data_IF_584802062328
#
_entry.id   IF_584802062328
#
_cell.length_a   1.000
_cell.length_b   1.000
_cell.length_c   1.000
_cell.angle_alpha   90.00
_cell.angle_beta   90.00
_cell.angle_gamma   90.00
#
_symmetry.space_group_name_H-M   'P 1'
#
loop_
_entity.id
_entity.type
_entity.pdbx_description
1 polymer ?
#
# COMPACT_ATOMS: atom_id res chain seq x y z
N UNK A 1 -37.63 -8.06 1.91
CA UNK A 1 -36.14 -9.25 0.90
C UNK A 1 -34.93 -8.53 0.95
N UNK A 2 -34.00 -9.23 2.22
CA UNK A 2 -32.68 -8.17 2.38
C UNK A 2 -32.27 -8.77 1.12
N UNK A 3 -31.70 -7.79 0.27
CA UNK A 3 -30.90 -8.52 -0.10
C UNK A 3 -29.03 -9.19 0.09
N UNK A 4 -28.83 -10.23 -0.40
CA UNK A 4 -27.93 -11.05 0.09
C UNK A 4 -26.68 -10.28 -0.48
N UNK A 5 -25.77 -9.48 0.02
CA UNK A 5 -24.92 -8.40 -0.29
C UNK A 5 -23.98 -9.86 -0.39
N UNK A 6 -23.64 -9.99 -1.70
CA UNK A 6 -22.39 -11.01 -2.27
C UNK A 6 -21.23 -10.36 -1.65
N UNK A 7 -20.70 -11.75 -0.53
CA UNK A 7 -19.27 -10.94 -0.18
C UNK A 7 -18.61 -11.80 -1.44
N UNK A 8 -17.94 -10.87 -2.19
CA UNK A 8 -17.15 -10.88 -2.46
C UNK A 8 -15.58 -11.30 -2.20
N UNK A 9 -14.74 -12.42 -2.23
CA UNK A 9 -13.59 -13.41 -1.85
C UNK A 9 -12.33 -12.01 -1.95
N UNK A 10 -11.84 -12.12 -1.26
CA UNK A 10 -10.15 -11.07 -1.08
C UNK A 10 -9.75 -11.24 -2.87
N UNK A 11 -9.91 -12.67 -3.69
CA UNK A 11 -9.39 -13.00 -4.44
C UNK A 11 -10.46 -12.73 -5.82
N UNK A 12 -11.53 -12.65 -5.80
CA UNK A 12 -12.49 -11.99 -6.88
C UNK A 12 -12.41 -10.65 -7.00
N UNK A 13 -11.93 -9.85 -5.50
CA UNK A 13 -11.68 -8.75 -5.85
C UNK A 13 -10.13 -8.17 -6.40
N UNK A 14 -9.08 -9.14 -6.40
CA UNK A 14 -8.20 -9.02 -6.68
C UNK A 14 -8.18 -8.56 -8.21
N UNK A 15 -8.59 -9.91 -8.48
CA UNK A 15 -9.36 -10.24 -10.34
C UNK A 15 -9.90 -8.78 -10.82
N UNK A 16 -10.61 -8.24 -10.14
CA UNK A 16 -11.37 -6.86 -10.61
C UNK A 16 -10.48 -5.71 -10.56
N UNK A 17 -9.64 -5.65 -9.49
CA UNK A 17 -8.99 -4.13 -9.43
C UNK A 17 -7.96 -4.51 -10.25
N UNK A 18 -7.03 -5.42 -10.52
CA UNK A 18 -6.13 -5.23 -10.87
C UNK A 18 -6.38 -4.65 -12.76
N UNK A 19 -6.96 -5.37 -13.54
CA UNK A 19 -7.54 -4.17 -14.64
C UNK A 19 -7.91 -2.72 -15.01
N UNK A 20 -8.64 -2.65 -13.36
CA UNK A 20 -9.02 -1.16 -13.11
C UNK A 20 -8.47 0.13 -12.97
N UNK A 21 -7.13 -0.45 -11.99
CA UNK A 21 -5.73 0.09 -11.46
C UNK A 21 -4.50 0.31 -12.73
N UNK A 22 -4.79 -0.85 -13.59
CA UNK A 22 -3.71 -0.95 -14.60
C UNK A 22 -4.52 0.35 -15.31
N UNK A 23 -5.48 0.30 -15.79
CA UNK A 23 -6.23 1.50 -16.65
C UNK A 23 -6.26 3.14 -16.29
N UNK A 24 -6.22 3.28 -14.91
CA UNK A 24 -5.94 4.36 -14.34
C UNK A 24 -4.35 5.20 -13.79
N UNK A 25 -3.55 3.71 -14.23
CA UNK A 25 -2.04 4.34 -14.00
C UNK A 25 -2.06 4.27 -15.31
N UNK A 26 -2.81 4.65 -16.65
CA UNK A 26 -2.28 4.66 -18.02
C UNK A 26 -1.28 3.50 -18.27
N UNK A 27 -1.96 2.10 -18.47
CA UNK A 27 -1.70 1.04 -18.78
C UNK A 27 -0.20 0.30 -18.21
N UNK A 28 -0.06 1.08 -17.01
CA UNK A 28 1.21 0.48 -16.27
C UNK A 28 1.02 -0.81 -15.67
N UNK A 29 2.01 -1.74 -15.84
CA UNK A 29 2.31 -2.93 -15.55
C UNK A 29 1.65 -3.56 -14.07
N UNK A 30 0.50 -4.15 -13.60
CA UNK A 30 -0.13 -4.83 -12.68
C UNK A 30 0.11 -6.53 -12.65
N UNK A 31 0.15 -6.36 -11.27
CA UNK A 31 0.71 -8.02 -11.13
C UNK A 31 0.33 -8.54 -9.72
N UNK A 32 -0.53 -9.21 -9.82
CA UNK A 32 -1.80 -9.87 -9.10
C UNK A 32 -0.53 -11.10 -8.43
N UNK A 33 -0.63 -11.23 -6.89
CA UNK A 33 0.28 -12.34 -6.10
C UNK A 33 1.74 -11.88 -6.68
N UNK A 34 2.23 -11.23 -6.40
CA UNK A 34 3.84 -10.86 -6.69
C UNK A 34 4.78 -11.17 -5.99
N UNK A 35 5.88 -11.86 -6.17
CA UNK A 35 7.02 -11.87 -5.73
C UNK A 35 8.21 -11.57 -5.90
N UNK A 36 8.79 -10.62 -4.87
CA UNK A 36 9.98 -9.53 -5.49
C UNK A 36 10.90 -9.95 -5.58
N UNK A 37 11.64 -11.36 -5.30
CA UNK A 37 12.89 -12.11 -5.42
C UNK A 37 12.41 -13.50 -5.78
N UNK A 38 11.28 -13.80 -7.11
CA UNK A 38 11.13 -14.88 -7.30
C UNK A 38 12.27 -15.44 -8.28
N UNK A 39 12.62 -16.86 -7.77
CA UNK A 39 14.12 -17.76 -7.96
C UNK A 39 15.84 -16.62 -7.95
N UNK A 40 15.38 -16.25 -6.91
CA UNK A 40 16.64 -15.38 -6.01
C UNK A 40 17.00 -16.48 -5.13
N UNK A 41 17.81 -17.32 -5.13
CA UNK A 41 18.20 -18.49 -3.51
C UNK A 41 19.09 -17.48 -2.63
N UNK A 42 19.14 -17.56 -1.58
CA UNK A 42 18.73 -17.03 -0.24
C UNK A 42 18.26 -15.69 0.13
N UNK A 43 17.08 -15.47 -0.57
CA UNK A 43 16.67 -14.02 -0.17
C UNK A 43 15.18 -14.48 0.33
N UNK A 44 14.43 -13.73 1.24
CA UNK A 44 13.50 -13.68 1.61
C UNK A 44 12.54 -13.23 0.56
N UNK A 45 11.91 -13.38 -0.63
CA UNK A 45 11.17 -13.18 -1.35
C UNK A 45 9.79 -12.47 -0.68
N UNK A 46 9.42 -11.54 -0.26
CA UNK A 46 8.08 -11.11 0.10
C UNK A 46 6.93 -11.30 -0.90
N UNK A 47 5.77 -11.71 -0.75
CA UNK A 47 4.87 -11.53 -2.32
C UNK A 47 3.68 -10.66 -1.18
N UNK A 48 3.67 -9.59 -2.36
CA UNK A 48 2.38 -8.77 -2.10
C UNK A 48 1.09 -9.31 -2.84
N UNK A 49 -0.23 -8.85 -2.45
CA UNK A 49 -1.62 -8.77 -3.24
C UNK A 49 -1.31 -8.43 -4.61
N UNK A 50 -1.06 -7.26 -4.88
CA UNK A 50 -1.28 -6.66 -5.82
C UNK A 50 -0.15 -5.84 -5.79
N UNK A 51 1.04 -5.91 -6.95
CA UNK A 51 2.19 -4.99 -7.20
C UNK A 51 2.00 -4.19 -8.76
N UNK A 52 2.53 -3.06 -8.56
CA UNK A 52 2.40 -1.90 -9.70
C UNK A 52 3.38 -1.79 -10.01
N UNK A 53 4.11 -2.01 -11.85
CA UNK A 53 5.09 -2.06 -11.96
C UNK A 53 5.36 0.00 -12.76
N UNK A 54 6.73 -0.05 -13.11
CA UNK A 54 7.96 -0.87 -13.68
C UNK A 54 8.56 -1.33 -12.05
N UNK A 55 9.09 -2.86 -12.54
CA UNK A 55 9.38 -3.70 -11.38
C UNK A 55 11.39 -3.33 -11.60
N UNK A 56 11.76 -3.08 -10.51
CA UNK A 56 12.80 -3.27 -10.08
C UNK A 56 13.71 -4.16 -9.01
N UNK A 57 14.11 -5.28 -9.80
CA UNK A 57 14.36 -6.56 -9.08
C UNK A 57 15.64 -6.93 -9.65
N UNK A 58 16.25 -6.28 -10.61
CA UNK A 58 17.82 -6.53 -11.25
C UNK A 58 18.62 -6.09 -10.41
N UNK A 59 19.44 -6.76 -9.84
CA UNK A 59 20.72 -6.28 -8.92
C UNK A 59 21.06 -4.87 -10.19
N UNK A 60 21.50 -4.17 -9.40
CA UNK A 60 22.37 -2.76 -9.80
C UNK A 60 21.33 -1.98 -10.67
N UNK A 61 20.14 -2.50 -10.90
CA UNK A 61 19.57 -1.40 -11.84
C UNK A 61 18.01 -0.94 -10.89
N UNK A 62 17.98 0.02 -11.00
CA UNK A 62 17.01 0.82 -9.96
C UNK A 62 15.65 1.35 -11.03
N UNK A 63 14.43 1.50 -10.50
CA UNK A 63 13.75 2.08 -11.24
C UNK A 63 13.75 3.57 -10.66
N UNK A 64 14.16 4.23 -10.11
CA UNK A 64 13.89 5.35 -9.44
C UNK A 64 13.43 6.52 -10.27
N UNK A 65 14.41 6.69 -11.08
CA UNK A 65 14.11 7.97 -12.43
C UNK A 65 12.58 7.61 -13.07
N UNK A 66 12.54 6.59 -13.11
CA UNK A 66 11.17 6.33 -13.98
C UNK A 66 9.73 6.50 -12.93
N UNK A 67 9.72 5.86 -11.71
CA UNK A 67 8.75 6.29 -10.53
C UNK A 67 8.51 7.79 -10.28
N UNK A 68 9.85 8.42 -10.59
CA UNK A 68 9.28 9.77 -10.67
C UNK A 68 9.21 10.58 -11.94
N UNK A 69 9.00 9.95 -12.61
CA UNK A 69 8.68 10.03 -14.30
C UNK A 69 7.17 10.18 -14.07
N UNK A 70 6.64 9.08 -13.66
CA UNK A 70 5.41 8.57 -13.25
C UNK A 70 4.48 9.19 -11.80
N UNK A 71 5.27 9.83 -11.29
CA UNK A 71 4.39 10.60 -9.99
C UNK A 71 4.63 12.08 -10.98
N UNK A 72 5.26 12.27 -11.67
CA UNK A 72 5.13 13.77 -12.52
C UNK A 72 4.03 13.59 -13.38
N UNK A 73 3.43 12.91 -13.62
CA UNK A 73 1.94 12.47 -14.66
C UNK A 73 0.69 12.88 -13.97
N UNK A 74 -0.17 13.93 -14.35
CA UNK A 74 -1.29 14.35 -14.05
C UNK A 74 -2.30 13.58 -13.21
N UNK A 75 -2.35 11.79 -14.25
CA UNK A 75 -3.89 11.32 -14.02
C UNK A 75 -2.79 10.67 -12.57
N UNK A 76 -1.83 9.97 -12.27
CA UNK A 76 -1.02 9.33 -11.36
C UNK A 76 -0.98 10.40 -9.97
N UNK A 77 -0.95 11.76 -10.39
CA UNK A 77 -0.66 12.69 -8.87
C UNK A 77 -2.39 12.95 -8.19
N UNK A 78 -3.00 13.16 -9.10
CA UNK A 78 -4.30 12.94 -9.07
C UNK A 78 -5.03 11.70 -8.09
N UNK A 79 -4.59 10.52 -8.91
CA UNK A 79 -5.03 9.41 -8.23
C UNK A 79 -4.65 9.52 -6.40
N UNK A 80 -2.96 9.11 -6.49
CA UNK A 80 -2.27 9.31 -5.04
C UNK A 80 -2.53 10.29 -4.26
N UNK A 81 -3.22 11.67 -4.53
CA UNK A 81 -3.38 12.52 -3.43
C UNK A 81 -4.67 12.12 -3.17
N UNK A 82 -5.56 11.79 -4.11
CA UNK A 82 -6.57 11.30 -3.53
C UNK A 82 -6.69 10.08 -2.67
N UNK A 83 -5.81 8.88 -2.98
CA UNK A 83 -5.06 7.82 -2.07
C UNK A 83 -5.13 8.58 -0.09
N UNK A 84 -3.58 9.15 -0.93
CA UNK A 84 -3.41 10.04 0.76
C UNK A 84 -4.43 10.77 1.38
N UNK A 85 -5.13 11.77 1.07
CA UNK A 85 -6.25 12.35 1.23
C UNK A 85 -7.70 11.44 2.19
N UNK A 86 -7.64 10.42 1.92
CA UNK A 86 -8.19 8.91 2.62
C UNK A 86 -7.67 8.49 3.38
N UNK A 87 -6.06 8.47 3.22
CA UNK A 87 -5.45 8.01 4.49
C UNK A 87 -5.38 8.85 5.69
N UNK A 88 -5.26 10.24 5.37
CA UNK A 88 -5.56 11.38 6.38
C UNK A 88 -6.60 10.94 7.21
N UNK A 89 -7.85 11.20 6.42
CA UNK A 89 -9.11 10.81 7.03
C UNK A 89 -9.01 9.84 8.05
N UNK A 90 -8.77 8.82 7.95
CA UNK A 90 -8.79 7.53 8.09
C UNK A 90 -8.05 7.35 9.29
N UNK A 91 -6.27 8.24 9.15
CA UNK A 91 -6.45 8.50 10.94
C UNK A 91 -6.79 9.63 11.92
N UNK A 92 -7.63 10.48 11.11
CA UNK A 92 -8.84 10.97 12.01
C UNK A 92 -8.07 11.37 13.13
N UNK A 93 -8.44 12.41 14.02
CA UNK A 93 -8.13 13.22 15.01
C UNK A 93 -8.40 12.16 16.82
N UNK A 94 -8.65 10.92 16.02
CA UNK A 94 -8.94 10.26 17.67
C UNK A 94 -8.06 9.66 17.80
N UNK A 95 -7.18 9.30 17.22
CA UNK A 95 -5.74 8.07 17.26
C UNK A 95 -4.54 9.12 18.00
N UNK A 96 -5.27 9.27 19.64
CA UNK A 96 -3.91 9.78 20.47
C UNK A 96 -2.44 9.66 19.71
N UNK A 97 -1.84 10.59 19.15
CA UNK A 97 -0.45 11.21 19.75
C UNK A 97 1.01 10.61 19.43
N UNK A 98 1.04 9.32 18.40
CA UNK A 98 2.44 9.12 18.03
C UNK A 98 2.17 9.36 16.73
N UNK A 99 1.15 9.65 15.31
CA UNK A 99 1.06 9.23 14.57
C UNK A 99 1.94 10.40 13.95
N UNK A 100 2.46 10.86 13.30
CA UNK A 100 2.82 12.26 12.87
C UNK A 100 2.46 12.24 11.15
N UNK A 101 1.43 12.65 10.48
CA UNK A 101 1.02 12.41 9.07
C UNK A 101 2.10 12.98 8.44
N UNK A 102 2.83 12.78 7.27
CA UNK A 102 3.79 13.64 6.69
C UNK A 102 3.30 14.23 5.12
N UNK A 103 3.76 15.10 4.69
CA UNK A 103 3.20 15.79 3.45
C UNK A 103 3.41 14.66 2.39
N UNK A 104 2.75 14.77 1.75
CA UNK A 104 2.43 14.13 0.57
C UNK A 104 3.55 14.08 -0.62
N UNK A 105 4.29 14.90 -0.53
CA UNK A 105 6.08 14.81 -1.21
C UNK A 105 6.74 14.04 -0.58
N UNK A 106 7.10 14.01 0.91
CA UNK A 106 7.61 13.50 1.67
C UNK A 106 7.19 11.91 1.31
N UNK A 107 6.23 11.51 1.97
CA UNK A 107 5.72 10.00 1.27
C UNK A 107 6.04 9.79 0.25
N UNK A 108 5.97 10.22 -0.89
CA UNK A 108 5.85 9.53 -2.45
C UNK A 108 7.68 9.61 -2.38
N UNK A 109 8.36 10.33 -1.97
CA UNK A 109 9.65 10.44 -1.74
C UNK A 109 10.69 9.54 -0.65
N UNK A 110 10.00 8.92 0.18
CA UNK A 110 10.81 8.10 1.10
C UNK A 110 10.71 6.61 0.84
N UNK A 111 10.49 5.48 0.06
CA UNK A 111 11.03 4.86 -0.38
C UNK A 111 11.86 4.69 -1.91
N UNK A 112 13.06 5.10 -1.83
CA UNK A 112 14.16 5.84 -3.15
C UNK A 112 14.19 4.24 -4.03
N UNK A 113 14.40 3.25 -3.41
CA UNK A 113 15.38 2.03 -3.83
C UNK A 113 14.05 0.47 -3.71
N UNK A 114 12.64 1.59 -3.98
CA UNK A 114 11.70 0.49 -4.54
C UNK A 114 12.06 -0.54 -5.43
N UNK A 115 11.10 -1.89 -4.95
CA UNK A 115 10.77 -2.88 -6.21
C UNK A 115 9.93 -2.62 -6.72
N UNK A 116 8.72 -1.79 -6.82
CA UNK A 116 7.36 -2.00 -7.50
C UNK A 116 7.30 -0.10 -7.52
N UNK A 117 6.68 0.56 -8.10
CA UNK A 117 5.77 1.68 -7.64
C UNK A 117 4.96 1.67 -7.19
N UNK A 118 3.62 0.57 -6.91
CA UNK A 118 2.79 0.51 -5.77
C UNK A 118 2.60 -0.89 -5.90
N UNK A 119 3.03 -1.39 -4.15
CA UNK A 119 2.61 -2.28 -3.08
C UNK A 119 0.97 -2.47 -2.24
N UNK A 120 0.42 -3.35 -2.88
CA UNK A 120 -0.69 -3.26 -2.19
C UNK A 120 -1.43 -5.01 -1.62
N UNK A 121 -1.48 -4.38 -0.63
CA UNK A 121 -1.84 -5.19 0.63
C UNK A 121 -3.08 -5.55 0.59
N UNK A 122 -4.27 -6.67 0.60
CA UNK A 122 -5.77 -6.59 0.78
C UNK A 122 -5.60 -7.35 1.78
N UNK A 123 -6.28 -6.92 3.63
CA UNK A 123 -6.51 -7.74 4.64
C UNK A 123 -7.86 -7.60 5.11
N UNK A 124 -8.78 -8.54 5.51
CA UNK A 124 -9.85 -8.84 5.54
C UNK A 124 -9.66 -9.63 7.47
N UNK A 125 -9.14 -11.05 7.51
CA UNK A 125 -9.51 -11.25 8.55
C UNK A 125 -8.28 -11.94 9.48
N UNK A 126 -7.13 -11.70 8.89
CA UNK A 126 -5.75 -11.89 9.38
C UNK A 126 -5.74 -11.63 10.62
N UNK A 127 -4.64 -12.45 11.38
CA UNK A 127 -3.91 -12.00 12.52
C UNK A 127 -3.30 -10.91 12.69
N UNK A 128 -3.31 -10.02 14.00
CA UNK A 128 -2.58 -8.85 14.11
C UNK A 128 -0.64 -8.79 13.49
N UNK A 129 -0.24 -10.33 13.85
CA UNK A 129 1.41 -10.28 13.27
C UNK A 129 1.00 -10.10 11.89
N UNK A 130 0.05 -10.76 10.45
CA UNK A 130 0.39 -11.45 9.37
C UNK A 130 0.11 -9.58 8.90
N UNK A 131 -1.21 -8.85 9.55
CA UNK A 131 -1.22 -7.52 9.06
C UNK A 131 -0.12 -6.85 9.49
N UNK A 132 0.95 -6.83 10.36
CA UNK A 132 1.88 -5.96 10.51
C UNK A 132 3.10 -6.23 9.51
N UNK A 133 3.14 -7.35 9.28
CA UNK A 133 3.89 -8.12 7.73
C UNK A 133 4.04 -7.55 6.72
N UNK A 134 2.38 -7.70 6.29
CA UNK A 134 2.14 -6.85 4.99
C UNK A 134 2.28 -5.46 4.85
N UNK A 135 2.14 -4.49 6.02
CA UNK A 135 2.35 -3.30 6.38
C UNK A 135 3.89 -3.15 5.91
N UNK A 136 4.57 -3.99 6.59
CA UNK A 136 5.96 -4.09 6.43
C UNK A 136 6.59 -4.23 4.94
N UNK A 137 5.79 -5.74 4.47
CA UNK A 137 6.19 -5.81 3.28
C UNK A 137 6.06 -4.76 1.79
N UNK A 138 4.24 -4.19 1.86
CA UNK A 138 4.08 -3.14 0.64
C UNK A 138 5.25 -1.86 1.26
N UNK A 139 5.34 -1.22 2.09
CA UNK A 139 5.80 -0.26 3.00
C UNK A 139 7.59 -0.44 1.81
N UNK A 140 8.37 -1.97 2.18
CA UNK A 140 9.46 -2.17 1.98
C UNK A 140 9.97 -2.07 0.71
N UNK A 141 8.84 -2.90 -0.70
CA UNK A 141 8.52 -3.02 -1.76
C UNK A 141 8.43 -1.95 -2.43
N UNK A 142 7.42 -1.70 -2.34
CA UNK A 142 6.71 -0.19 -3.10
C UNK A 142 7.15 1.09 -3.03
N UNK A 143 7.53 1.89 -3.81
CA UNK A 143 7.08 3.49 -3.81
C UNK A 143 6.89 4.01 -2.47
N UNK A 144 4.98 3.69 -3.02
CA UNK A 144 4.35 3.82 -1.90
C UNK A 144 3.75 2.52 -1.75
N UNK A 145 3.53 1.61 -0.48
CA UNK A 145 2.74 1.14 -0.15
C UNK A 145 1.07 1.24 0.64
N UNK A 146 0.27 0.68 -0.10
CA UNK A 146 -1.10 0.64 0.78
C UNK A 146 -1.61 -0.79 1.12
N UNK A 147 -2.52 -0.17 1.80
CA UNK A 147 -3.49 -1.28 2.38
C UNK A 147 -4.50 -1.34 2.87
N UNK A 148 -5.21 -2.05 1.97
CA UNK A 148 -7.07 -1.77 1.62
C UNK A 148 -7.74 -2.81 2.89
N UNK A 149 -8.07 -1.63 3.85
CA UNK A 149 -8.63 -3.05 4.51
C UNK A 149 -10.31 -2.95 4.15
N UNK A 150 -10.41 -4.36 4.44
CA UNK A 150 -11.85 -4.84 3.91
C UNK A 150 -13.44 -4.89 5.07
N UNK A 151 -12.63 -4.05 6.75
CA UNK A 151 -13.65 -3.89 7.25
C UNK A 151 -12.93 -3.25 8.42
N UNK A 152 -13.54 -2.28 9.02
CA UNK A 152 -13.59 -1.43 10.38
C UNK A 152 -12.48 -1.93 11.33
N UNK A 153 -12.56 -3.18 11.48
CA UNK A 153 -11.92 -3.78 12.47
C UNK A 153 -10.34 -3.76 12.22
N UNK A 154 -10.07 -4.35 10.60
CA UNK A 154 -8.80 -4.38 9.93
C UNK A 154 -8.26 -2.65 10.19
N UNK A 155 -9.03 -1.84 9.86
CA UNK A 155 -8.64 -0.53 9.48
C UNK A 155 -8.05 -0.18 10.73
N UNK A 156 -9.28 -0.14 12.08
CA UNK A 156 -8.41 -0.32 13.42
C UNK A 156 -6.67 -0.92 13.82
N UNK A 157 -6.65 -1.90 13.12
CA UNK A 157 -5.47 -2.87 13.40
C UNK A 157 -4.52 -1.91 12.77
N UNK A 158 -4.30 -1.91 11.61
CA UNK A 158 -3.59 -1.20 10.60
C UNK A 158 -3.16 0.19 11.23
N UNK A 159 -3.85 1.04 11.43
CA UNK A 159 -4.24 2.49 12.74
C UNK A 159 -3.16 2.20 14.24
N UNK A 160 -3.33 1.41 15.17
CA UNK A 160 -2.83 0.53 15.96
C UNK A 160 -1.56 0.22 16.10
N UNK A 161 -0.85 -0.43 14.78
CA UNK A 161 0.18 -1.09 14.20
C UNK A 161 1.20 0.41 13.79
N UNK A 162 0.67 1.36 12.89
CA UNK A 162 1.13 2.28 12.50
C UNK A 162 1.70 3.38 14.05
N UNK A 163 0.18 3.52 14.47
CA UNK A 163 0.67 4.31 15.78
C UNK A 163 1.60 3.70 17.12
N UNK A 164 1.78 2.20 17.11
CA UNK A 164 2.98 1.24 17.55
C UNK A 164 4.21 1.46 17.13
N UNK A 165 4.48 1.43 16.14
CA UNK A 165 5.58 2.21 15.35
C UNK A 165 5.74 3.45 15.48
N UNK A 166 5.54 4.32 14.82
CA UNK A 166 5.71 5.63 15.32
C UNK A 166 5.92 5.78 17.20
N UNK A 167 5.14 5.52 18.04
CA UNK A 167 5.75 4.94 19.36
C UNK A 167 7.12 4.50 19.92
N UNK A 168 7.42 3.89 18.70
CA UNK A 168 9.05 2.98 18.51
C UNK A 168 9.64 4.03 18.22
N UNK A 169 9.37 4.43 17.22
CA UNK A 169 10.27 5.34 16.37
C UNK A 169 10.70 6.99 17.53
N UNK A 170 9.38 7.14 18.22
CA UNK A 170 9.86 8.45 19.06
C UNK A 170 10.60 8.03 20.21
N UNK A 171 10.25 6.98 20.91
CA UNK A 171 11.52 6.24 21.73
C UNK A 171 12.88 5.61 21.99
N UNK A 172 12.93 5.90 20.51
CA UNK A 172 14.29 5.78 19.91
C UNK A 172 14.47 4.03 19.92
N UNK A 173 13.91 3.40 19.92
CA UNK A 173 14.00 1.87 19.82
C UNK A 173 13.63 1.38 18.07
N UNK A 174 14.47 0.11 18.10
CA UNK A 174 14.31 -0.43 17.00
C UNK A 174 13.26 -0.26 16.65
N UNK A 175 12.88 0.01 15.11
CA UNK A 175 11.48 -0.01 14.53
C UNK A 175 11.44 0.04 13.48
N UNK A 176 10.72 -0.20 12.21
CA UNK A 176 10.73 -0.36 10.45
C UNK A 176 9.95 1.27 9.87
N UNK A 177 10.21 1.70 9.12
CA UNK A 177 9.82 2.62 9.06
C UNK A 177 9.01 3.25 7.67
N UNK A 178 7.97 3.09 7.85
CA UNK A 178 6.43 2.92 7.30
C UNK A 178 5.96 4.02 6.84
N UNK A 179 6.79 4.96 6.95
CA UNK A 179 6.52 6.41 6.09
C UNK A 179 5.37 6.11 4.79
N UNK A 180 6.16 5.74 3.85
CA UNK A 180 5.52 5.39 2.72
C UNK A 180 4.07 4.91 2.53
N UNK A 181 3.80 4.13 3.88
CA UNK A 181 2.54 2.99 4.09
C UNK A 181 1.42 3.62 3.97
N UNK A 182 0.14 3.69 3.24
CA UNK A 182 -1.06 4.54 3.09
C UNK A 182 -2.23 3.52 3.43
N UNK A 183 -3.33 3.74 3.94
CA UNK A 183 -4.25 3.08 4.52
C UNK A 183 -5.42 3.70 3.62
N UNK A 184 -6.53 3.03 3.14
CA UNK A 184 -7.71 2.88 2.56
C UNK A 184 -8.90 1.44 3.63
N UNK A 185 -9.83 2.01 3.39
CA UNK A 185 -11.05 0.76 3.34
C UNK A 185 -11.23 0.50 1.64
N UNK A 186 -11.98 -0.75 1.72
CA UNK A 186 -11.85 -1.10 0.18
C UNK A 186 -13.16 -0.03 -0.71
N UNK A 187 -14.02 0.18 0.14
CA UNK A 187 -14.62 1.17 -0.41
C UNK A 187 -14.03 2.70 -1.08
N UNK A 188 -13.10 3.20 -0.58
CA UNK A 188 -12.47 4.43 -0.65
C UNK A 188 -10.90 3.75 -1.50
N UNK A 189 -10.82 2.74 -1.81
CA UNK A 189 -9.95 2.47 -2.79
C UNK A 189 -10.94 2.45 -4.33
N UNK A 190 -11.94 1.39 -3.79
CA UNK A 190 -12.83 1.56 -5.45
C UNK A 190 -13.32 3.12 -5.61
N UNK A 191 -13.25 3.72 -4.96
CA UNK A 191 -14.05 5.37 -5.59
C UNK A 191 -12.60 5.90 -6.20
N UNK A 192 -11.31 5.38 -5.88
CA UNK A 192 -10.24 6.32 -6.42
C UNK A 192 -9.99 5.52 -8.06
N UNK A 193 -10.12 4.20 -7.87
CA UNK A 193 -10.05 3.47 -9.73
C UNK A 193 -11.75 3.98 -10.50
N UNK A 194 -12.07 4.18 -9.88
CA UNK A 194 -13.82 4.48 -10.76
C UNK A 194 -14.55 3.46 -10.26
N UNK A 195 -14.72 3.11 -9.35
CA UNK A 195 -16.30 2.01 -9.10
C UNK A 195 -16.59 2.46 -7.96
#
# INVERSE_FOLDING_TARGET
MGEKQIIMTAKEYQDTVIPLLANKLNDLEVIGEWSAFRGINYQYSPRVDIAVGPFSITPNANQTAEYNRILGQENTDAFLKRIYDFHVENIGDEWINEINIPEFNFVTRKNQNARCFLAIEIENSSTKKHIMGSMINAASLGRIGIGIAYNDSVKRTFLRILNYLAFLKRVEKNTYDTTNFLILTKEQFQECIGE
#
